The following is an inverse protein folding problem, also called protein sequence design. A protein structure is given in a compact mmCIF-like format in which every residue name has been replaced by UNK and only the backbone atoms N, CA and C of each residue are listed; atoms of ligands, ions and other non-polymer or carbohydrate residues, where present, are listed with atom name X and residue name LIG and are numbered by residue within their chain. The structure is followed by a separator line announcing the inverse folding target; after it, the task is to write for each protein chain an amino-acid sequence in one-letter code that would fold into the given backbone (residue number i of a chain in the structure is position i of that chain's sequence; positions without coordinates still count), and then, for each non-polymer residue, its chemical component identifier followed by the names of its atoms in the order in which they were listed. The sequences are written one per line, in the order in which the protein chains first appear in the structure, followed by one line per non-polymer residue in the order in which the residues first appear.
data_IF_837357302518
#
_entry.id   IF_837357302518
#
_cell.length_a   1.000
_cell.length_b   1.000
_cell.length_c   1.000
_cell.angle_alpha   90.00
_cell.angle_beta   90.00
_cell.angle_gamma   90.00
#
_symmetry.space_group_name_H-M   'P 1'
#
loop_
_entity.id
_entity.type
_entity.pdbx_description
1 polymer ?
#
# COMPACT_ATOMS: atom_id res chain seq x y z
N UNK A 1 7.00 19.79 -22.59
CA UNK A 1 8.29 19.58 -21.91
C UNK A 1 9.21 20.70 -21.69
N UNK A 2 9.27 21.37 -20.71
CA UNK A 2 10.42 22.58 -20.74
C UNK A 2 11.71 22.11 -19.74
N UNK A 3 12.42 21.90 -19.95
CA UNK A 3 13.99 21.93 -19.29
C UNK A 3 14.72 23.53 -19.11
N UNK A 4 15.07 23.47 -18.65
CA UNK A 4 15.67 24.82 -17.97
C UNK A 4 17.12 24.56 -17.01
N UNK A 5 18.15 24.95 -17.75
CA UNK A 5 19.49 24.40 -16.70
C UNK A 5 20.01 25.82 -16.57
N UNK A 6 20.33 25.67 -15.70
CA UNK A 6 21.29 27.31 -15.12
C UNK A 6 22.66 27.03 -14.37
N UNK A 7 23.67 27.74 -13.93
CA UNK A 7 24.97 27.26 -14.15
C UNK A 7 25.11 28.22 -13.36
N UNK A 8 26.12 27.50 -11.79
CA UNK A 8 26.82 28.84 -11.33
C UNK A 8 28.26 28.60 -11.40
N UNK A 9 28.73 30.16 -11.90
CA UNK A 9 30.23 30.26 -12.29
C UNK A 9 31.03 30.93 -11.13
N UNK A 10 32.11 30.24 -11.41
CA UNK A 10 33.52 30.63 -10.28
C UNK A 10 34.01 31.96 -11.11
N UNK A 11 34.55 33.17 -10.53
CA UNK A 11 34.88 34.58 -11.60
C UNK A 11 36.39 33.51 -12.03
N UNK A 12 36.82 34.63 -12.80
CA UNK A 12 38.11 34.23 -13.57
C UNK A 12 38.83 32.71 -13.22
N UNK A 13 38.05 32.19 -14.41
CA UNK A 13 38.55 30.59 -14.51
C UNK A 13 38.70 30.49 -15.87
N UNK A 14 40.08 30.50 -16.58
CA UNK A 14 40.77 30.20 -17.75
C UNK A 14 39.70 29.27 -18.54
N UNK A 15 39.42 27.88 -17.84
CA UNK A 15 38.26 27.28 -18.64
C UNK A 15 36.99 27.18 -17.96
N UNK A 16 36.62 27.30 -18.95
CA UNK A 16 34.68 27.11 -18.68
C UNK A 16 34.16 26.11 -18.04
N UNK A 17 34.35 24.76 -17.93
CA UNK A 17 34.10 23.53 -17.35
C UNK A 17 34.51 23.48 -16.16
N UNK A 18 35.86 24.16 -16.12
CA UNK A 18 36.45 24.13 -14.75
C UNK A 18 35.55 25.52 -13.07
N UNK A 19 35.21 26.15 -14.37
CA UNK A 19 34.37 27.27 -14.07
C UNK A 19 33.20 27.20 -13.22
N UNK A 20 32.38 26.02 -13.87
CA UNK A 20 30.84 25.63 -13.37
C UNK A 20 31.37 25.36 -11.82
N UNK A 21 30.73 25.79 -11.38
CA UNK A 21 30.83 25.58 -9.72
C UNK A 21 29.62 24.30 -9.26
N UNK A 22 28.48 25.21 -9.87
CA UNK A 22 27.24 24.40 -9.50
C UNK A 22 26.27 24.27 -10.85
N UNK A 23 25.43 23.34 -11.24
CA UNK A 23 24.48 22.76 -11.97
C UNK A 23 23.28 22.73 -11.48
N UNK A 24 22.33 23.40 -11.51
CA UNK A 24 20.47 23.33 -11.15
C UNK A 24 19.77 23.12 -12.58
N UNK A 25 19.21 22.03 -12.39
CA UNK A 25 17.97 21.81 -13.51
C UNK A 25 16.04 21.71 -13.06
N UNK A 26 15.71 22.76 -13.51
CA UNK A 26 14.54 23.08 -13.67
C UNK A 26 13.61 22.03 -14.90
N UNK A 27 12.60 21.57 -14.40
CA UNK A 27 11.61 20.71 -15.54
C UNK A 27 9.99 20.67 -14.88
N UNK A 28 9.10 21.25 -16.09
CA UNK A 28 8.42 21.03 -15.75
C UNK A 28 7.26 20.32 -17.43
N UNK A 29 6.19 19.82 -16.98
CA UNK A 29 5.88 18.91 -18.18
C UNK A 29 4.49 18.25 -17.59
N UNK A 30 4.36 17.21 -18.64
CA UNK A 30 3.02 16.27 -18.59
C UNK A 30 3.38 15.33 -19.11
N UNK A 31 2.90 14.13 -18.00
CA UNK A 31 3.01 13.04 -18.54
C UNK A 31 2.20 11.81 -18.64
N UNK A 32 1.80 10.51 -19.53
CA UNK A 32 0.75 9.52 -19.17
C UNK A 32 1.40 8.58 -18.70
N UNK A 33 0.75 8.18 -17.46
CA UNK A 33 1.03 7.53 -16.13
C UNK A 33 0.67 5.96 -16.86
N UNK A 34 -0.27 5.65 -17.69
CA UNK A 34 -0.07 4.61 -18.68
C UNK A 34 0.93 4.03 -18.90
N UNK A 35 2.01 5.20 -19.45
CA UNK A 35 3.46 4.60 -19.75
C UNK A 35 4.26 3.40 -18.49
N UNK A 36 3.95 4.12 -17.31
CA UNK A 36 4.45 4.22 -16.10
C UNK A 36 4.53 2.14 -15.12
N UNK A 37 2.99 2.83 -15.78
CA UNK A 37 2.44 1.32 -14.98
C UNK A 37 1.50 0.29 -15.84
N UNK A 38 1.52 -0.32 -16.13
CA UNK A 38 1.31 -1.53 -16.95
C UNK A 38 -0.23 -2.15 -16.32
N UNK A 39 -1.72 -0.97 -16.80
CA UNK A 39 -2.88 -1.59 -16.01
C UNK A 39 -2.78 -3.62 -16.29
N UNK A 40 -2.63 -4.24 -17.26
CA UNK A 40 -2.84 -5.80 -17.57
C UNK A 40 -2.50 -6.15 -16.47
N UNK A 41 -0.81 -6.00 -15.97
CA UNK A 41 0.13 -7.22 -14.41
C UNK A 41 -0.48 -7.03 -13.37
N UNK A 42 -0.23 -5.71 -12.68
CA UNK A 42 -1.07 -5.05 -11.49
C UNK A 42 -2.70 -4.64 -11.08
N UNK A 43 -2.73 -5.01 -10.38
CA UNK A 43 -4.31 -5.03 -9.50
C UNK A 43 -4.10 -3.36 -9.17
N UNK A 44 -3.01 -2.91 -8.69
CA UNK A 44 -2.68 -1.38 -8.26
C UNK A 44 -2.10 -0.53 -9.58
N UNK A 45 -3.03 0.78 -9.81
CA UNK A 45 -2.95 1.58 -11.17
C UNK A 45 -2.79 2.93 -10.85
N UNK A 46 -2.24 3.39 -11.36
CA UNK A 46 -2.25 5.01 -11.64
C UNK A 46 -2.54 5.37 -13.30
N UNK A 47 -3.70 5.74 -13.51
CA UNK A 47 -4.11 6.02 -15.22
C UNK A 47 -4.70 7.40 -15.33
N UNK A 48 -3.92 8.17 -15.98
CA UNK A 48 -4.26 9.24 -16.60
C UNK A 48 -2.85 10.21 -16.85
N UNK A 49 -3.42 11.62 -17.25
CA UNK A 49 -2.24 12.84 -17.52
C UNK A 49 -1.67 13.38 -15.63
N UNK A 50 -0.33 12.92 -15.43
CA UNK A 50 0.29 14.00 -14.40
C UNK A 50 1.13 14.97 -14.62
N UNK A 51 0.60 15.87 -14.24
CA UNK A 51 1.13 17.46 -14.16
C UNK A 51 2.42 17.24 -13.54
N UNK A 52 3.50 17.32 -13.67
CA UNK A 52 4.30 17.73 -12.59
C UNK A 52 5.78 19.32 -13.13
N UNK A 53 6.05 19.65 -12.20
CA UNK A 53 7.08 20.58 -11.80
C UNK A 53 8.29 20.07 -10.60
N UNK A 54 9.65 20.16 -11.12
CA UNK A 54 10.33 20.03 -10.17
C UNK A 54 12.10 20.47 -10.52
N UNK A 55 13.01 20.69 -9.31
CA UNK A 55 14.11 21.22 -9.49
C UNK A 55 15.39 20.24 -8.89
N UNK A 56 16.05 20.15 -9.92
CA UNK A 56 17.59 19.38 -8.79
C UNK A 56 18.47 20.66 -8.78
N UNK A 57 19.34 20.54 -7.44
CA UNK A 57 19.96 21.62 -7.02
C UNK A 57 21.51 21.05 -6.63
N UNK A 58 22.52 21.88 -6.77
CA UNK A 58 23.96 21.59 -6.21
C UNK A 58 23.95 20.20 -7.14
N UNK A 59 23.94 19.97 -8.58
CA UNK A 59 24.25 18.31 -9.19
C UNK A 59 25.93 18.20 -8.90
N UNK A 60 26.74 19.13 -8.46
CA UNK A 60 27.98 18.91 -8.78
C UNK A 60 28.48 19.08 -7.02
N UNK A 61 27.65 18.87 -6.43
CA UNK A 61 27.38 18.73 -4.24
C UNK A 61 27.49 17.02 -4.55
N UNK A 62 28.27 17.04 -3.03
CA UNK A 62 28.01 15.75 -2.69
C UNK A 62 26.35 15.38 -2.07
N UNK A 63 26.14 16.57 -2.06
CA UNK A 63 24.79 17.00 -1.14
C UNK A 63 23.78 17.09 -2.35
N UNK A 64 23.38 16.54 -3.11
CA UNK A 64 22.20 17.58 -4.39
C UNK A 64 20.35 17.32 -3.66
N UNK A 65 19.91 18.70 -3.46
CA UNK A 65 18.71 18.47 -3.36
C UNK A 65 17.43 18.65 -4.86
N UNK A 66 16.66 17.82 -4.51
CA UNK A 66 15.38 17.48 -5.20
C UNK A 66 14.20 18.22 -5.00
N UNK A 67 13.57 19.24 -5.34
CA UNK A 67 11.84 19.26 -4.85
C UNK A 67 11.26 19.55 -6.32
N UNK A 68 9.93 19.09 -5.83
CA UNK A 68 8.44 19.38 -6.89
C UNK A 68 7.67 19.01 -6.01
N UNK A 69 6.80 19.10 -7.57
CA UNK A 69 5.20 18.66 -7.58
C UNK A 69 4.57 18.24 -8.57
N UNK A 70 3.44 17.29 -7.90
CA UNK A 70 3.23 16.17 -8.83
C UNK A 70 1.53 16.62 -8.86
N UNK A 71 0.94 17.13 -9.50
CA UNK A 71 -0.58 17.14 -9.65
C UNK A 71 -1.24 15.80 -10.41
N UNK A 72 -2.04 15.21 -9.52
CA UNK A 72 -2.33 13.63 -10.21
C UNK A 72 -4.07 13.82 -9.80
N UNK A 73 -4.88 15.46 -10.42
CA UNK A 73 -6.49 16.08 -10.68
C UNK A 73 -6.91 14.95 -11.45
N UNK A 74 -6.07 14.87 -13.07
CA UNK A 74 -6.78 14.25 -13.62
C UNK A 74 -5.99 12.83 -14.24
N UNK A 75 -5.80 12.23 -12.71
CA UNK A 75 -5.85 10.80 -12.69
C UNK A 75 -7.14 10.44 -11.78
N UNK A 76 -6.88 8.86 -12.12
CA UNK A 76 -7.49 7.64 -11.20
C UNK A 76 -6.38 6.88 -10.64
N UNK A 77 -6.53 6.57 -9.50
CA UNK A 77 -5.73 5.80 -8.65
C UNK A 77 -6.36 4.60 -7.91
N UNK A 78 -5.62 3.41 -7.74
CA UNK A 78 -6.55 2.05 -7.08
C UNK A 78 -5.30 1.42 -6.28
N UNK A 79 -5.16 1.60 -4.90
CA UNK A 79 -4.65 0.45 -4.00
C UNK A 79 -5.07 -0.24 -3.42
N UNK A 80 -5.84 -1.85 -4.61
CA UNK A 80 -6.12 -2.76 -4.09
C UNK A 80 -6.37 -3.40 -2.37
N UNK A 81 -4.94 -3.40 -2.10
CA UNK A 81 -4.95 -4.06 -0.78
C UNK A 81 -5.12 -3.18 0.43
N UNK A 82 -5.65 -1.76 0.58
CA UNK A 82 -6.36 -0.89 1.48
C UNK A 82 -7.51 -0.72 0.84
N UNK A 83 -7.75 -0.84 -0.83
CA UNK A 83 -9.03 -0.26 -1.06
C UNK A 83 -9.11 1.38 -1.04
N UNK A 84 -7.79 2.08 -1.18
CA UNK A 84 -8.20 3.49 -1.86
C UNK A 84 -7.98 3.51 -3.35
N UNK A 85 -9.09 4.39 -3.28
CA UNK A 85 -9.60 4.29 -4.65
C UNK A 85 -9.48 6.16 -4.92
N UNK A 86 -9.15 6.60 -5.84
CA UNK A 86 -8.85 8.39 -6.58
C UNK A 86 -9.56 8.09 -7.57
N UNK A 87 -10.74 9.25 -7.48
CA UNK A 87 -11.43 9.09 -8.51
C UNK A 87 -10.86 10.65 -9.63
N UNK A 88 -10.83 10.35 -10.57
CA UNK A 88 -10.70 11.78 -11.42
C UNK A 88 -11.41 12.90 -11.47
N UNK A 89 -11.88 12.88 -10.97
CA UNK A 89 -12.84 14.22 -10.34
C UNK A 89 -12.08 14.99 -9.02
N UNK A 90 -11.45 14.26 -7.99
CA UNK A 90 -10.91 14.18 -6.74
C UNK A 90 -9.43 15.17 -6.80
N UNK A 91 -9.12 16.35 -5.83
CA UNK A 91 -7.95 16.61 -6.41
C UNK A 91 -6.65 16.10 -5.48
N UNK A 92 -5.72 15.41 -6.00
CA UNK A 92 -4.20 15.51 -5.15
C UNK A 92 -3.37 16.19 -5.99
N UNK A 93 -2.61 16.78 -5.15
CA UNK A 93 -1.64 17.56 -5.36
C UNK A 93 -0.41 16.86 -4.50
N UNK A 94 0.73 16.40 -4.51
CA UNK A 94 1.04 15.90 -4.03
C UNK A 94 2.63 17.03 -3.77
N UNK A 95 3.16 17.45 -2.88
CA UNK A 95 4.77 18.39 -3.10
C UNK A 95 5.70 16.79 -2.83
N UNK A 96 7.15 16.76 -3.04
CA UNK A 96 7.80 15.98 -2.63
C UNK A 96 9.11 16.99 -2.75
N UNK A 97 9.64 16.83 -1.64
CA UNK A 97 11.24 17.56 -1.51
C UNK A 97 12.35 16.23 -0.88
N UNK A 98 13.54 16.22 -1.17
CA UNK A 98 14.60 15.04 -1.33
C UNK A 98 15.68 15.39 -1.45
N UNK A 99 16.87 15.25 -0.47
CA UNK A 99 18.29 15.68 -0.36
C UNK A 99 18.80 13.68 -0.69
N UNK A 100 20.22 14.03 -1.71
CA UNK A 100 20.74 12.55 -2.09
C UNK A 100 22.13 12.92 -1.17
N UNK A 101 22.60 12.20 -0.20
CA UNK A 101 24.19 12.44 0.09
C UNK A 101 25.02 11.70 -0.82
N UNK A 102 26.05 11.72 -1.12
CA UNK A 102 27.11 10.79 -2.10
C UNK A 102 26.20 9.99 -3.26
N UNK A 103 24.54 9.96 -3.29
CA UNK A 103 23.94 8.78 -3.98
C UNK A 103 23.69 7.56 -3.44
N UNK A 104 23.96 7.55 -2.74
CA UNK A 104 23.79 6.29 -1.47
C UNK A 104 22.50 6.12 -1.06
N UNK A 105 22.38 7.98 -0.07
CA UNK A 105 21.39 7.95 0.88
C UNK A 105 20.87 9.14 0.42
N UNK A 106 19.28 8.68 0.39
CA UNK A 106 18.17 10.09 -0.34
C UNK A 106 17.11 9.69 0.94
N UNK A 107 16.85 10.92 1.00
CA UNK A 107 15.00 10.98 2.28
C UNK A 107 14.64 11.93 1.35
N UNK A 108 13.14 11.25 1.08
CA UNK A 108 12.22 11.87 0.61
C UNK A 108 11.14 12.15 1.72
N UNK A 109 10.62 13.51 1.73
CA UNK A 109 9.47 13.55 1.95
C UNK A 109 8.22 13.99 1.29
N UNK A 110 7.55 13.76 1.36
CA UNK A 110 6.28 13.36 0.38
C UNK A 110 4.67 14.37 1.40
N UNK A 111 4.43 14.97 0.85
CA UNK A 111 2.96 15.46 1.57
C UNK A 111 1.64 16.33 0.60
N UNK A 112 0.74 16.06 0.82
CA UNK A 112 -0.74 16.91 0.19
C UNK A 112 -0.55 17.60 0.23
N UNK A 113 -1.23 18.77 -0.92
CA UNK A 113 -1.38 20.31 -1.03
C UNK A 113 -2.58 20.38 -1.23
N UNK A 114 -3.38 21.34 -0.72
CA UNK A 114 -4.77 21.59 -1.37
C UNK A 114 -5.61 20.52 -2.21
N UNK A 115 -5.63 19.34 -1.16
CA UNK A 115 -6.15 17.75 -1.43
C UNK A 115 -6.95 17.65 -1.25
N UNK A 116 -7.61 16.80 -1.39
CA UNK A 116 -9.14 15.90 -0.88
C UNK A 116 -8.64 14.49 -0.14
N UNK A 117 -7.34 14.71 0.12
CA UNK A 117 -6.76 13.69 0.82
C UNK A 117 -5.42 14.48 1.85
N UNK A 118 -5.58 13.98 2.84
CA UNK A 118 -4.14 14.24 3.86
C UNK A 118 -3.17 12.99 3.57
N UNK A 119 -1.92 13.15 2.54
CA UNK A 119 -0.59 12.38 2.93
C UNK A 119 0.46 12.86 3.53
N UNK A 120 1.11 12.37 4.25
CA UNK A 120 2.34 12.82 4.66
C UNK A 120 3.09 11.30 4.78
N UNK A 121 4.26 11.65 4.36
CA UNK A 121 5.22 10.65 4.50
C UNK A 121 6.45 10.66 4.45
N UNK A 122 7.56 9.87 4.96
CA UNK A 122 9.03 9.89 4.50
C UNK A 122 9.70 8.18 3.87
N UNK A 123 9.99 8.78 2.74
CA UNK A 123 10.99 7.52 1.83
C UNK A 123 12.28 7.59 2.35
N UNK A 124 13.05 6.49 2.18
CA UNK A 124 14.52 6.90 2.80
C UNK A 124 14.95 5.56 1.69
N UNK A 125 16.00 5.85 0.75
CA UNK A 125 16.76 4.63 0.25
C UNK A 125 18.01 5.08 0.77
N UNK A 126 18.36 4.03 1.05
CA UNK A 126 19.74 3.55 1.28
C UNK A 126 20.51 2.11 1.07
N UNK A 127 21.54 2.74 -0.02
CA UNK A 127 22.21 1.96 -1.13
C UNK A 127 21.01 1.56 -2.10
N UNK A 128 21.28 0.76 -3.21
CA UNK A 128 20.20 0.58 -4.44
C UNK A 128 19.59 -0.43 -4.28
N UNK A 129 19.02 -0.90 -3.31
CA UNK A 129 18.40 -2.06 -2.98
C UNK A 129 17.63 -1.46 -1.69
N UNK A 130 17.47 -0.73 -1.31
CA UNK A 130 17.43 -1.09 0.58
C UNK A 130 16.31 0.45 0.35
N UNK A 131 14.98 0.28 0.31
CA UNK A 131 13.97 1.44 0.86
C UNK A 131 13.11 1.31 1.54
N UNK A 132 13.17 2.26 2.40
CA UNK A 132 12.10 2.12 3.95
C UNK A 132 11.25 3.31 3.61
N UNK A 133 9.98 3.13 4.19
CA UNK A 133 8.85 3.71 4.40
C UNK A 133 8.93 4.03 6.02
N UNK A 134 8.45 5.54 6.33
CA UNK A 134 8.98 5.88 7.90
C UNK A 134 7.53 6.82 7.56
N UNK A 135 6.15 6.13 8.76
CA UNK A 135 5.13 7.00 9.37
C UNK A 135 5.09 7.47 7.79
N UNK A 136 3.98 6.59 6.61
CA UNK A 136 3.41 7.50 5.41
C UNK A 136 1.94 7.36 6.00
N UNK A 137 1.07 9.08 6.34
CA UNK A 137 0.08 8.96 6.53
C UNK A 137 -0.85 9.29 5.44
N UNK A 138 -1.78 8.36 5.32
CA UNK A 138 -3.13 8.28 4.64
C UNK A 138 -4.16 8.44 4.69
N UNK A 139 -4.97 10.08 4.85
CA UNK A 139 -6.25 10.05 5.06
C UNK A 139 -6.79 10.75 4.15
N UNK A 140 -7.97 10.00 3.32
CA UNK A 140 -9.21 10.24 2.39
C UNK A 140 -10.10 10.50 3.40
N UNK A 141 -10.30 10.93 4.74
CA UNK A 141 -11.55 11.01 5.12
C UNK A 141 -13.15 10.78 4.70
N UNK A 142 -12.50 9.61 3.90
CA UNK A 142 -13.97 8.27 3.53
C UNK A 142 -14.10 7.10 4.39
N UNK A 143 -12.85 6.60 3.60
CA UNK A 143 -12.66 4.85 4.11
C UNK A 143 -11.27 4.32 4.22
N UNK A 144 -10.40 5.65 4.26
CA UNK A 144 -8.80 4.70 4.67
C UNK A 144 -8.34 6.09 5.61
N UNK A 145 -7.95 5.70 7.28
CA UNK A 145 -7.24 6.45 8.02
C UNK A 145 -6.32 5.52 8.27
N UNK A 146 -4.65 5.54 7.76
CA UNK A 146 -3.96 4.78 7.95
C UNK A 146 -2.51 5.27 7.92
N UNK A 147 -1.83 4.58 9.11
CA UNK A 147 -0.27 4.80 8.67
C UNK A 147 0.67 3.71 8.19
N UNK A 148 1.82 3.89 7.83
CA UNK A 148 2.03 2.92 6.97
C UNK A 148 3.55 2.89 6.76
N UNK A 149 4.59 1.79 7.48
CA UNK A 149 5.72 1.69 7.98
C UNK A 149 6.18 0.74 7.42
N UNK A 150 7.54 0.65 7.48
CA UNK A 150 7.96 -0.90 6.63
C UNK A 150 9.37 -0.78 5.51
N UNK A 151 10.02 -1.90 5.32
CA UNK A 151 11.44 -1.88 4.19
C UNK A 151 10.59 -2.52 3.20
N UNK A 152 11.41 -2.25 2.04
CA UNK A 152 11.52 -3.37 0.78
C UNK A 152 13.32 -3.89 1.05
N UNK A 153 13.98 -4.37 0.66
CA UNK A 153 15.00 -5.07 0.84
C UNK A 153 15.40 -5.97 -0.26
N UNK A 154 16.24 -6.06 -1.01
CA UNK A 154 15.95 -6.96 -2.32
C UNK A 154 14.94 -7.74 -3.05
N UNK A 155 14.36 -8.26 -2.70
CA UNK A 155 12.80 -9.16 -2.99
C UNK A 155 11.99 -9.48 -1.63
N UNK A 156 12.26 -8.40 -0.86
CA UNK A 156 11.33 -9.25 0.22
C UNK A 156 10.61 -7.39 0.73
N UNK A 157 9.43 -7.93 1.09
CA UNK A 157 8.45 -6.69 1.28
C UNK A 157 8.29 -6.87 2.38
N UNK A 158 8.12 -5.71 3.62
CA UNK A 158 7.74 -5.44 5.40
C UNK A 158 7.08 -4.26 5.10
N UNK A 159 5.73 -4.68 5.58
CA UNK A 159 4.32 -3.90 5.74
C UNK A 159 4.23 -3.71 6.96
N UNK A 160 4.67 -2.64 8.13
CA UNK A 160 3.21 -2.72 8.63
C UNK A 160 2.64 -1.38 8.48
N UNK A 161 1.09 -1.35 8.67
CA UNK A 161 -0.42 -0.81 9.01
C UNK A 161 -1.06 -0.52 9.67
N UNK A 162 -0.95 0.48 10.34
CA UNK A 162 -1.66 1.44 12.11
C UNK A 162 -2.63 2.04 11.68
N UNK A 163 -4.42 1.84 11.94
CA UNK A 163 -5.19 2.86 11.59
C UNK A 163 -6.65 2.74 12.00
N UNK A 164 -7.25 3.89 11.77
CA UNK A 164 -8.61 3.75 12.81
C UNK A 164 -9.59 2.79 11.85
N UNK A 165 -9.28 3.23 10.48
CA UNK A 165 -10.38 2.36 9.09
C UNK A 165 -9.64 1.56 8.24
N UNK A 166 -10.64 0.46 7.66
CA UNK A 166 -9.92 0.33 6.36
C UNK A 166 -11.80 -0.17 5.97
N UNK A 167 -12.02 -0.16 5.12
CA UNK A 167 -13.51 0.01 4.44
C UNK A 167 -13.02 -0.57 3.02
N UNK A 168 -13.50 -2.15 3.08
CA UNK A 168 -13.48 -3.27 1.66
C UNK A 168 -14.48 -3.74 1.45
N UNK A 169 -15.59 -3.05 1.64
CA UNK A 169 -17.24 -3.34 1.53
C UNK A 169 -17.50 -3.07 0.14
N UNK A 170 -16.66 -2.61 -0.87
CA UNK A 170 -17.00 -2.40 -2.29
C UNK A 170 -15.34 -2.78 -3.00
N UNK A 171 -14.60 -3.94 -2.62
CA UNK A 171 -13.40 -4.89 -2.93
C UNK A 171 -14.41 -5.59 -3.31
N UNK A 172 -14.81 -6.04 -4.97
CA UNK A 172 -15.14 -7.12 -5.74
C UNK A 172 -13.77 -7.28 -6.02
N UNK A 173 -13.85 -8.65 -5.09
CA UNK A 173 -12.35 -9.95 -6.00
C UNK A 173 -13.29 -9.74 -7.39
N UNK A 174 -12.49 -9.39 -8.11
CA UNK A 174 -11.48 -10.19 -9.43
C UNK A 174 -10.40 -11.42 -9.26
N UNK A 175 -11.07 -12.66 -9.17
CA UNK A 175 -10.35 -13.68 -9.38
C UNK A 175 -9.95 -13.54 -10.94
N UNK A 176 -8.17 -12.74 -11.09
CA UNK A 176 -7.56 -13.19 -12.37
C UNK A 176 -6.86 -14.21 -12.46
N UNK A 177 -7.40 -15.08 -13.37
CA UNK A 177 -6.74 -16.57 -13.23
C UNK A 177 -5.11 -16.42 -14.32
N UNK A 178 -4.28 -14.73 -14.65
CA UNK A 178 -3.51 -14.13 -15.63
C UNK A 178 -2.33 -15.02 -14.26
N UNK A 179 -1.45 -15.90 -15.08
CA UNK A 179 -0.29 -15.84 -14.51
C UNK A 179 0.43 -15.09 -13.56
N UNK A 180 0.99 -14.88 -12.62
CA UNK A 180 1.39 -13.78 -11.36
C UNK A 180 2.66 -14.12 -11.86
N UNK A 181 2.99 -12.73 -12.09
CA UNK A 181 4.94 -12.65 -12.37
C UNK A 181 5.37 -11.90 -10.99
N UNK A 182 5.62 -13.10 -10.30
CA UNK A 182 6.20 -12.74 -8.65
C UNK A 182 7.23 -11.58 -9.14
N UNK A 183 6.81 -10.24 -8.28
CA UNK A 183 8.25 -9.58 -8.23
C UNK A 183 9.41 -9.30 -7.04
N UNK A 184 8.69 -10.03 -5.78
CA UNK A 184 9.04 -10.00 -4.74
C UNK A 184 8.73 -11.61 -3.92
N UNK A 185 9.70 -11.99 -3.72
CA UNK A 185 9.99 -13.13 -3.14
C UNK A 185 9.65 -13.83 -1.96
N UNK A 186 9.12 -12.47 -0.84
CA UNK A 186 8.19 -12.60 0.09
C UNK A 186 7.64 -11.53 0.71
N UNK A 187 6.52 -11.33 0.70
CA UNK A 187 5.53 -10.08 1.23
C UNK A 187 5.45 -10.74 2.81
N UNK A 188 5.42 -9.38 3.71
CA UNK A 188 4.89 -9.48 5.56
C UNK A 188 4.18 -8.15 5.35
N UNK A 189 3.19 -8.33 5.96
CA UNK A 189 1.85 -7.01 6.09
C UNK A 189 1.74 -7.48 8.09
N UNK A 190 2.10 -6.97 8.22
CA UNK A 190 1.05 -6.36 9.93
C UNK A 190 0.24 -5.31 10.07
N UNK A 191 -0.74 -5.75 10.17
CA UNK A 191 -2.74 -4.94 10.62
C UNK A 191 -2.91 -4.70 11.13
N UNK A 192 -3.54 -3.62 12.09
CA UNK A 192 -3.66 -3.30 13.16
C UNK A 192 -4.88 -2.19 13.15
N UNK A 193 -5.92 -2.07 13.31
CA UNK A 193 -6.63 -1.20 12.62
C UNK A 193 -8.16 -1.22 13.89
N UNK A 194 -8.50 0.19 13.87
CA UNK A 194 -9.68 -0.05 15.19
C UNK A 194 -10.76 -0.70 14.81
N UNK A 195 -11.09 -0.49 13.25
CA UNK A 195 -12.43 -0.79 12.64
C UNK A 195 -11.93 -1.34 11.09
N UNK A 196 -12.16 -2.25 10.50
CA UNK A 196 -12.34 -2.97 9.31
C UNK A 196 -14.18 -3.01 8.83
N UNK A 197 -14.11 -2.73 7.67
CA UNK A 197 -15.44 -2.56 7.10
C UNK A 197 -15.54 -3.68 5.65
N UNK A 198 -16.24 -4.78 5.50
CA UNK A 198 -16.24 -5.64 4.91
C UNK A 198 -17.18 -5.90 3.92
N UNK A 199 -17.38 -6.69 2.73
CA UNK A 199 -18.77 -7.18 1.97
C UNK A 199 -19.83 -6.77 2.63
N UNK A 200 -21.23 -6.39 2.25
CA UNK A 200 -22.23 -6.46 2.91
C UNK A 200 -22.27 -5.54 4.12
N UNK A 201 -21.35 -4.42 4.12
CA UNK A 201 -20.79 -3.70 5.46
C UNK A 201 -21.00 -4.35 6.73
N UNK A 202 -20.36 -5.75 6.83
CA UNK A 202 -19.87 -6.23 7.87
C UNK A 202 -18.59 -5.47 8.37
N UNK A 203 -18.94 -4.93 9.78
CA UNK A 203 -17.75 -3.72 10.91
C UNK A 203 -17.20 -5.23 11.13
N UNK A 204 -16.05 -5.05 11.76
CA UNK A 204 -15.44 -5.55 12.77
C UNK A 204 -14.42 -4.45 13.62
N UNK A 205 -14.33 -4.94 14.66
CA UNK A 205 -13.66 -3.97 15.20
C UNK A 205 -12.36 -4.91 15.99
N UNK A 206 -11.17 -3.86 16.02
CA UNK A 206 -9.95 -4.02 17.23
C UNK A 206 -9.82 -5.31 15.96
N UNK A 207 -9.28 -5.30 14.86
CA UNK A 207 -8.83 -6.21 13.87
C UNK A 207 -7.51 -5.88 13.24
N UNK A 208 -7.16 -7.09 14.19
CA UNK A 208 -5.59 -7.74 14.11
C UNK A 208 -4.98 -8.60 12.73
N UNK A 209 -4.20 -8.36 11.83
CA UNK A 209 -3.83 -9.60 10.85
C UNK A 209 -2.11 -9.22 10.74
N UNK A 210 -1.68 -11.07 10.71
CA UNK A 210 -0.60 -11.17 10.25
C UNK A 210 -0.58 -12.08 8.65
N UNK A 211 0.08 -10.98 7.06
CA UNK A 211 -0.06 -12.01 6.25
C UNK A 211 1.28 -12.00 5.96
N UNK A 212 1.96 -13.61 5.72
CA UNK A 212 2.83 -14.20 4.58
C UNK A 212 2.82 -14.35 3.73
N UNK A 213 3.23 -14.08 2.37
CA UNK A 213 3.14 -14.24 1.75
C UNK A 213 4.57 -14.34 0.66
N UNK A 214 5.07 -16.01 0.69
CA UNK A 214 6.14 -16.51 -0.22
C UNK A 214 5.85 -17.37 -1.49
N UNK A 215 6.00 -16.41 -2.97
CA UNK A 215 5.83 -16.92 -4.11
C UNK A 215 4.51 -17.52 -3.78
N UNK A 216 4.22 -18.51 -4.35
CA UNK A 216 2.80 -19.79 -4.31
C UNK A 216 1.92 -19.76 -2.83
N UNK A 217 2.99 -19.38 -1.89
CA UNK A 217 2.40 -19.89 -0.50
C UNK A 217 1.84 -18.66 0.38
N UNK A 218 0.64 -18.90 0.75
CA UNK A 218 0.26 -17.54 1.54
C UNK A 218 -0.50 -17.96 3.22
N UNK A 219 0.30 -17.63 4.19
CA UNK A 219 -0.31 -17.82 5.31
C UNK A 219 -1.31 -16.76 6.12
N UNK A 220 -2.36 -16.35 6.64
CA UNK A 220 -2.82 -15.20 7.11
C UNK A 220 -3.62 -16.04 8.63
N UNK A 221 -3.26 -15.26 9.62
CA UNK A 221 -3.95 -14.88 10.90
C UNK A 221 -4.29 -13.70 11.06
N UNK A 222 -5.56 -13.78 11.48
CA UNK A 222 -6.28 -12.57 11.89
C UNK A 222 -7.11 -12.68 13.00
N UNK A 223 -7.65 -11.38 13.77
CA UNK A 223 -8.49 -11.85 15.12
C UNK A 223 -9.07 -9.87 14.94
N UNK A 224 -10.22 -10.13 15.57
CA UNK A 224 -11.08 -9.12 15.63
C UNK A 224 -12.14 -9.39 16.66
N UNK A 225 -12.72 -8.37 16.78
CA UNK A 225 -14.71 -7.97 17.62
C UNK A 225 -14.92 -8.03 16.53
N UNK A 226 -16.36 -8.99 17.03
CA UNK A 226 -17.54 -8.32 16.20
C UNK A 226 -19.07 -8.80 16.94
N UNK A 227 -19.52 -7.63 16.92
CA UNK A 227 -20.93 -7.48 17.79
C UNK A 227 -20.14 -8.16 19.31
N UNK A 228 -18.99 -7.71 19.87
CA UNK A 228 -18.72 -8.15 21.47
C UNK A 228 -17.75 -9.03 21.82
N UNK A 229 -18.07 -9.91 20.44
CA UNK A 229 -17.83 -11.51 20.36
C UNK A 229 -15.93 -11.38 19.70
N UNK A 230 -15.16 -12.50 20.26
CA UNK A 230 -13.78 -12.46 19.53
C UNK A 230 -14.22 -13.71 18.01
N UNK A 231 -13.40 -13.58 17.30
CA UNK A 231 -13.25 -14.09 15.75
C UNK A 231 -12.14 -13.68 15.41
N UNK A 232 -11.38 -14.85 15.34
CA UNK A 232 -10.18 -15.55 15.09
C UNK A 232 -10.64 -16.16 13.10
N UNK A 233 -9.68 -15.57 12.07
CA UNK A 233 -9.27 -16.73 11.24
C UNK A 233 -8.31 -16.94 10.82
N UNK A 234 -7.62 -17.89 10.24
CA UNK A 234 -6.37 -18.20 9.69
C UNK A 234 -6.88 -19.12 8.34
N UNK A 235 -5.66 -18.86 7.50
CA UNK A 235 -5.47 -19.53 6.14
C UNK A 235 -4.35 -19.52 5.82
N UNK A 236 -4.12 -20.91 5.45
CA UNK A 236 -2.55 -21.48 4.44
C UNK A 236 -3.00 -22.00 3.48
N UNK A 237 -2.57 -21.69 2.29
CA UNK A 237 -2.72 -21.79 0.81
C UNK A 237 -1.53 -22.06 0.30
N UNK A 238 -1.40 -23.06 -0.31
CA UNK A 238 -0.38 -23.79 -1.38
C UNK A 238 -0.70 -24.03 -2.74
N UNK A 239 0.37 -24.36 -3.51
CA UNK A 239 -0.21 -24.68 -4.70
C UNK A 239 -1.31 -26.12 -4.65
N UNK A 240 -1.49 -26.92 -3.66
CA UNK A 240 -2.52 -27.84 -3.37
C UNK A 240 -3.50 -28.07 -2.81
N UNK A 241 -3.45 -26.91 -1.92
CA UNK A 241 -3.92 -27.09 -0.41
C UNK A 241 -4.51 -25.52 0.13
N UNK A 242 -6.10 -25.09 -0.07
CA UNK A 242 -6.20 -24.55 1.21
C UNK A 242 -7.00 -24.10 2.13
N UNK A 243 -6.65 -24.01 3.36
CA UNK A 243 -7.12 -24.29 4.02
C UNK A 243 -7.54 -23.19 5.06
N UNK A 244 -8.68 -23.05 5.56
CA UNK A 244 -9.18 -21.51 6.37
C UNK A 244 -10.02 -22.57 7.24
N UNK A 245 -9.77 -21.67 8.65
CA UNK A 245 -10.40 -21.96 9.60
C UNK A 245 -10.84 -20.61 10.28
N UNK A 246 -12.03 -20.59 10.92
CA UNK A 246 -12.41 -19.34 11.91
C UNK A 246 -13.20 -20.26 12.86
N UNK A 247 -12.63 -19.36 13.98
CA UNK A 247 -13.12 -19.90 15.52
C UNK A 247 -13.86 -18.23 15.84
N UNK A 248 -14.87 -17.88 16.77
CA UNK A 248 -15.86 -17.22 17.07
C UNK A 248 -16.36 -18.31 18.40
N UNK A 249 -16.57 -17.20 19.29
CA UNK A 249 -17.22 -17.19 20.11
C UNK A 249 -18.33 -17.24 21.14
N UNK A 250 -19.63 -16.84 19.61
CA UNK A 250 -20.72 -16.63 19.38
C UNK A 250 -21.00 -17.27 18.19
N UNK A 251 -22.08 -18.70 17.98
CA UNK A 251 -22.34 -19.33 17.14
C UNK A 251 -23.31 -18.29 16.29
N UNK A 252 -24.16 -17.34 16.69
CA UNK A 252 -25.29 -16.84 15.93
C UNK A 252 -24.81 -16.46 15.09
N UNK A 253 -23.33 -16.08 14.67
CA UNK A 253 -22.87 -15.42 13.66
C UNK A 253 -22.34 -16.51 12.46
N UNK A 254 -22.59 -17.70 12.80
CA UNK A 254 -22.86 -18.30 11.74
C UNK A 254 -23.62 -19.30 10.85
N UNK A 255 -25.13 -19.67 12.13
CA UNK A 255 -25.87 -19.66 11.82
C UNK A 255 -26.81 -18.88 11.67
N UNK A 256 -27.58 -18.04 12.33
CA UNK A 256 -28.38 -16.10 11.96
C UNK A 256 -29.34 -17.17 13.74
N UNK A 257 -30.37 -16.75 13.72
CA UNK A 257 -31.30 -16.77 14.65
C UNK A 257 -31.84 -18.37 15.00
N UNK A 258 -31.27 -19.18 14.36
CA UNK A 258 -31.90 -20.41 14.46
C UNK A 258 -31.85 -20.59 15.37
N UNK A 259 -33.61 -20.93 16.36
CA UNK A 259 -33.26 -21.98 17.98
C UNK A 259 -32.91 -23.02 18.29
N UNK A 260 -33.12 -23.81 17.01
CA UNK A 260 -32.56 -25.12 17.01
C UNK A 260 -30.95 -25.28 17.29
N UNK A 261 -30.13 -24.63 16.10
CA UNK A 261 -28.72 -24.49 16.48
C UNK A 261 -28.16 -23.69 17.81
N UNK A 262 -29.02 -22.61 18.33
CA UNK A 262 -28.89 -21.78 19.82
C UNK A 262 -29.05 -23.11 20.53
N UNK A 263 -29.60 -24.03 20.93
CA UNK A 263 -30.24 -25.01 21.75
C UNK A 263 -28.80 -25.94 21.81
N UNK A 264 -28.69 -26.13 20.59
CA UNK A 264 -27.56 -27.33 20.35
C UNK A 264 -26.03 -27.05 20.71
N UNK A 265 -25.88 -25.51 20.90
CA UNK A 265 -24.55 -25.18 21.39
C UNK A 265 -24.08 -23.99 22.64
N UNK A 266 -24.36 -24.39 23.40
CA UNK A 266 -24.14 -23.78 24.66
C UNK A 266 -23.14 -23.24 25.00
N UNK A 267 -22.78 -22.37 24.78
CA UNK A 267 -21.29 -21.85 25.80
C UNK A 267 -19.92 -22.02 25.40
N UNK A 268 -19.74 -22.51 23.99
CA UNK A 268 -18.06 -23.15 23.90
C UNK A 268 -18.13 -22.35 22.32
N UNK A 269 -16.51 -22.05 22.34
CA UNK A 269 -16.01 -21.67 21.12
C UNK A 269 -16.64 -22.54 19.76
N UNK A 270 -16.98 -22.34 18.76
CA UNK A 270 -17.44 -22.81 17.19
C UNK A 270 -15.73 -22.90 16.57
N UNK A 271 -15.32 -23.83 15.90
CA UNK A 271 -14.58 -23.66 14.78
C UNK A 271 -14.86 -24.53 13.22
N UNK A 272 -14.74 -23.45 12.42
CA UNK A 272 -15.45 -23.82 11.48
C UNK A 272 -14.13 -24.25 10.16
N UNK A 273 -13.90 -25.22 9.73
CA UNK A 273 -12.99 -25.46 8.91
C UNK A 273 -12.60 -25.86 7.48
N UNK A 274 -12.48 -25.30 6.64
CA UNK A 274 -13.00 -25.67 5.17
C UNK A 274 -11.84 -26.08 4.56
N UNK A 275 -11.37 -27.23 3.97
CA UNK A 275 -10.09 -27.39 3.49
C UNK A 275 -10.73 -27.59 1.68
N UNK A 276 -10.19 -27.36 1.30
CA UNK A 276 -9.76 -26.99 -0.31
C UNK A 276 -8.86 -28.28 -1.06
N UNK A 277 -8.74 -29.07 -1.93
CA UNK A 277 -7.67 -30.01 -2.80
C UNK A 277 -8.47 -30.16 -4.01
N UNK A 278 -7.71 -28.91 -4.96
CA UNK A 278 -7.84 -29.66 -6.22
C UNK A 278 -9.79 -28.76 -6.35
N UNK A 279 -10.33 -29.79 -6.84
CA UNK A 279 -11.35 -29.59 -7.03
C UNK A 279 -12.43 -30.36 -5.73
N UNK A 280 -11.98 -30.43 -4.57
CA UNK A 280 -12.17 -31.20 -3.34
C UNK A 280 -12.63 -30.32 -2.42
N UNK A 281 -13.84 -29.52 -1.84
CA UNK A 281 -14.04 -29.10 -0.71
C UNK A 281 -14.22 -29.64 0.51
N UNK A 282 -14.19 -29.65 1.70
CA UNK A 282 -14.24 -29.95 2.52
C UNK A 282 -14.73 -28.99 3.62
N UNK A 283 -15.76 -29.78 4.31
CA UNK A 283 -15.98 -28.57 5.69
C UNK A 283 -16.26 -29.13 6.94
N UNK A 284 -15.74 -29.05 7.83
CA UNK A 284 -15.97 -29.69 8.93
C UNK A 284 -16.60 -28.46 10.45
N UNK A 285 -17.37 -28.43 11.18
CA UNK A 285 -17.80 -28.10 12.22
C UNK A 285 -17.27 -28.82 13.49
N UNK A 286 -16.93 -27.77 14.54
CA UNK A 286 -16.62 -28.56 15.74
C UNK A 286 -16.38 -27.96 16.85
#
# INVERSE_FOLDING_TARGET
QDITLSFELVPNSENVIESIKNVNVYSKGKFDSNYIFDDNKNPNYIIGIIDYQFSIENLKSKNISIKGELNLDNTEAFIRQINLKKKKSEKLILDFSGNFKNLEDSVFVIKSVDSDYDILGEVKISNTNHIFVNDFEIDNKKNVDLVISGDLSERVLNLDIVGSLIDLSKNKVEVNNKKKTYYLDTENYTIRTDNVIFNGNVKVDNFKAGIIKKKSKLSVQSSATFNDHKLRYSREKDNATDTNVIISDDITHFVGDSHAAKKLLSDDSIELTSIRNNDNLKAEVS
#
